data_IF_136121603419
#
_entry.id   IF_136121603419
#
_cell.length_a   1.000
_cell.length_b   1.000
_cell.length_c   1.000
_cell.angle_alpha   90.00
_cell.angle_beta   90.00
_cell.angle_gamma   90.00
#
_symmetry.space_group_name_H-M   'P 1'
#
loop_
_entity.id
_entity.type
_entity.pdbx_description
1 polymer ?
#
# COMPACT_ATOMS: atom_id res chain seq x y z
N UNK A 1 -16.19 -3.38 -7.19
CA UNK A 1 -16.94 -4.71 -6.58
C UNK A 1 -16.92 -4.33 -5.13
N UNK A 2 -17.79 -5.32 -4.21
CA UNK A 2 -17.11 -5.48 -2.71
C UNK A 2 -15.82 -6.71 -2.34
N UNK A 3 -15.30 -6.31 -1.35
CA UNK A 3 -14.20 -7.42 -1.15
C UNK A 3 -14.49 -7.86 -0.25
N UNK A 4 -14.53 -9.20 -0.03
CA UNK A 4 -14.69 -10.65 0.79
C UNK A 4 -13.88 -10.86 1.78
N UNK A 5 -12.75 -10.78 1.10
CA UNK A 5 -11.49 -11.37 1.84
C UNK A 5 -10.06 -10.22 1.93
N UNK A 6 -9.45 -9.86 2.85
CA UNK A 6 -8.35 -9.25 2.72
C UNK A 6 -7.58 -10.05 3.87
N UNK A 7 -6.03 -10.16 3.42
CA UNK A 7 -4.93 -10.98 4.17
C UNK A 7 -3.60 -10.39 4.25
N UNK A 8 -3.26 -10.25 5.31
CA UNK A 8 -1.82 -9.23 5.03
C UNK A 8 -0.82 -9.98 4.71
N UNK A 9 0.01 -9.95 3.65
CA UNK A 9 1.36 -10.96 3.32
C UNK A 9 2.49 -11.13 4.11
N UNK A 10 2.52 -9.63 4.95
CA UNK A 10 3.56 -9.90 5.64
C UNK A 10 3.50 -9.42 6.87
N UNK A 11 3.06 -10.85 7.71
CA UNK A 11 2.66 -9.97 9.37
C UNK A 11 3.66 -9.77 10.03
N UNK A 12 4.75 -9.74 10.04
CA UNK A 12 6.24 -9.26 10.59
C UNK A 12 7.14 -7.82 10.59
N UNK A 13 5.92 -7.26 10.46
CA UNK A 13 6.99 -5.56 10.91
C UNK A 13 7.24 -5.49 12.11
N UNK A 14 8.57 -6.36 12.23
CA UNK A 14 9.36 -6.09 13.81
C UNK A 14 10.68 -4.63 13.40
N UNK A 15 10.54 -4.09 14.89
CA UNK A 15 12.08 -2.63 14.98
C UNK A 15 12.98 -2.93 14.53
N UNK A 16 13.68 -4.23 14.40
CA UNK A 16 14.82 -4.16 13.73
C UNK A 16 14.79 -4.61 12.30
N UNK A 17 13.32 -4.81 11.70
CA UNK A 17 13.52 -4.23 9.95
C UNK A 17 13.37 -3.04 10.16
N UNK A 18 12.45 -2.21 10.79
CA UNK A 18 12.39 -0.96 10.67
C UNK A 18 13.85 0.07 10.78
N UNK A 19 14.95 -0.65 11.55
CA UNK A 19 16.07 -0.37 11.26
C UNK A 19 16.91 -0.12 10.20
N UNK A 20 16.78 -1.23 9.05
CA UNK A 20 18.02 -1.70 8.35
C UNK A 20 17.10 -2.20 6.85
N UNK A 21 16.08 -2.26 6.73
CA UNK A 21 15.59 -2.63 5.78
C UNK A 21 13.83 -2.53 5.41
N UNK A 22 13.63 -1.41 4.51
CA UNK A 22 12.31 -1.65 3.96
C UNK A 22 10.65 -1.62 4.31
N UNK A 23 10.20 -0.82 5.28
CA UNK A 23 8.62 -1.08 5.14
C UNK A 23 7.82 -1.11 4.03
N UNK A 24 7.37 -2.00 3.74
CA UNK A 24 6.84 -2.55 1.99
C UNK A 24 5.05 -3.13 3.07
N UNK A 25 3.49 -2.61 3.24
CA UNK A 25 2.59 -3.00 3.63
C UNK A 25 1.92 -3.85 1.92
N UNK A 26 2.02 -4.96 2.20
CA UNK A 26 1.45 -6.22 1.06
C UNK A 26 0.31 -6.75 2.08
N UNK A 27 -0.80 -5.75 1.08
CA UNK A 27 -2.04 -6.84 1.41
C UNK A 27 -2.52 -7.63 0.12
N UNK A 28 -3.46 -8.54 0.56
CA UNK A 28 -3.99 -9.28 -0.79
C UNK A 28 -5.37 -8.85 -0.24
N UNK A 29 -5.78 -9.00 -1.49
CA UNK A 29 -7.61 -9.03 -1.32
C UNK A 29 -8.34 -9.75 -2.40
N UNK A 30 -9.33 -10.09 -1.60
CA UNK A 30 -10.45 -11.12 -3.21
C UNK A 30 -11.82 -10.22 -3.21
N UNK A 31 -12.53 -10.14 -4.18
CA UNK A 31 -13.68 -9.26 -4.10
C UNK A 31 -15.14 -10.32 -4.35
N UNK A 32 -15.98 -10.37 -4.20
CA UNK A 32 -17.16 -11.32 -4.70
C UNK A 32 -16.99 -11.84 -5.86
N UNK A 33 -16.48 -11.10 -7.07
CA UNK A 33 -16.26 -12.45 -8.16
C UNK A 33 -15.11 -13.30 -8.54
N UNK A 34 -14.37 -13.17 -7.21
CA UNK A 34 -12.83 -13.89 -7.00
C UNK A 34 -11.28 -13.41 -7.56
N UNK A 35 -11.93 -12.01 -8.24
CA UNK A 35 -10.24 -11.07 -8.55
C UNK A 35 -9.82 -11.02 -7.42
N UNK A 36 -8.19 -11.02 -7.68
CA UNK A 36 -7.42 -11.02 -6.64
C UNK A 36 -7.15 -9.18 -6.89
N UNK A 37 -6.34 -8.89 -5.76
CA UNK A 37 -5.84 -7.63 -5.64
C UNK A 37 -4.32 -7.71 -4.56
N UNK A 38 -3.28 -7.57 -5.50
CA UNK A 38 -2.27 -7.22 -4.55
C UNK A 38 -2.07 -5.86 -4.53
N UNK A 39 -1.92 -5.59 -2.94
CA UNK A 39 -2.37 -3.64 -2.48
C UNK A 39 -0.71 -3.53 -2.17
N UNK A 40 0.38 -2.96 -2.68
CA UNK A 40 1.53 -2.58 -2.24
C UNK A 40 1.66 -0.92 -1.88
N UNK A 41 2.12 -0.58 -0.64
CA UNK A 41 2.66 0.75 -0.30
C UNK A 41 4.40 1.27 0.05
N UNK A 42 4.67 1.56 -0.42
CA UNK A 42 6.23 1.71 -0.32
C UNK A 42 6.27 3.48 -0.59
N UNK A 43 7.66 3.83 0.63
CA UNK A 43 7.95 5.24 0.85
C UNK A 43 9.21 5.47 0.19
N UNK A 44 9.92 4.03 -0.36
CA UNK A 44 11.11 4.59 -0.70
C UNK A 44 11.46 3.62 -1.86
N UNK A 45 12.12 4.35 -3.34
CA UNK A 45 12.39 4.00 -4.35
C UNK A 45 13.35 2.65 -4.50
N UNK A 46 12.92 1.58 -4.67
CA UNK A 46 13.75 0.27 -4.78
C UNK A 46 14.15 -0.37 -5.97
N UNK A 47 15.47 -0.52 -6.30
CA UNK A 47 16.11 -0.79 -7.95
C UNK A 47 15.35 -1.71 -8.32
N UNK A 48 15.17 -2.80 -7.52
CA UNK A 48 14.51 -4.07 -7.86
C UNK A 48 12.86 -3.64 -7.70
N UNK A 49 12.40 -2.82 -7.31
CA UNK A 49 11.09 -2.74 -7.46
C UNK A 49 9.89 -3.67 -8.67
N UNK A 50 10.05 -3.31 -9.76
CA UNK A 50 9.22 -3.64 -11.06
C UNK A 50 9.40 -5.03 -10.94
N UNK A 51 10.69 -5.73 -10.82
CA UNK A 51 10.52 -7.22 -10.43
C UNK A 51 10.18 -7.95 -9.72
N UNK A 52 10.22 -7.33 -8.37
CA UNK A 52 9.35 -8.42 -7.55
C UNK A 52 7.89 -7.57 -7.90
N UNK A 53 7.52 -6.83 -7.92
CA UNK A 53 5.84 -6.58 -7.89
C UNK A 53 5.29 -7.55 -8.76
N UNK A 54 6.16 -7.60 -10.12
CA UNK A 54 5.68 -8.52 -11.11
C UNK A 54 5.65 -10.26 -10.95
N UNK A 55 6.98 -10.52 -10.02
CA UNK A 55 6.97 -11.88 -9.61
C UNK A 55 5.35 -11.97 -8.72
N UNK A 56 5.29 -10.98 -7.79
CA UNK A 56 4.17 -11.47 -6.84
C UNK A 56 2.62 -11.35 -7.42
N UNK A 57 2.85 -10.51 -8.53
CA UNK A 57 1.22 -10.59 -9.81
C UNK A 57 1.29 -12.15 -10.04
N UNK A 58 2.41 -12.20 -10.77
CA UNK A 58 2.58 -13.42 -11.55
C UNK A 58 2.43 -14.81 -10.47
N UNK A 59 2.71 -14.83 -9.28
CA UNK A 59 2.38 -15.65 -8.50
C UNK A 59 0.92 -15.85 -8.05
N UNK A 60 0.56 -14.81 -7.71
CA UNK A 60 -0.80 -14.55 -7.08
C UNK A 60 -1.92 -15.14 -8.53
N UNK A 61 -1.49 -14.95 -9.76
CA UNK A 61 -1.50 -15.44 -10.91
C UNK A 61 -2.06 -16.84 -11.14
N UNK A 62 -0.84 -17.84 -10.89
CA UNK A 62 -0.39 -18.96 -11.22
C UNK A 62 -1.30 -20.05 -10.00
N UNK A 63 -1.31 -19.55 -8.67
CA UNK A 63 -1.79 -19.64 -7.69
C UNK A 63 -3.37 -20.17 -7.57
N UNK A 64 -4.26 -19.86 -8.79
CA UNK A 64 -5.37 -19.94 -8.84
C UNK A 64 -5.65 -20.93 -9.47
N UNK A 65 -4.50 -22.31 -10.13
CA UNK A 65 -5.20 -23.04 -10.87
C UNK A 65 -4.17 -24.24 -10.44
N UNK A 66 -4.21 -25.27 -10.25
CA UNK A 66 -3.53 -26.51 -9.83
C UNK A 66 -3.29 -27.69 -11.25
N UNK A 67 -2.43 -28.57 -11.17
CA UNK A 67 -2.22 -29.18 -12.41
C UNK A 67 -3.44 -29.67 -13.02
N UNK A 68 -3.81 -29.83 -14.37
CA UNK A 68 -4.89 -30.26 -14.90
C UNK A 68 -6.34 -29.65 -15.22
N UNK A 69 -6.14 -28.19 -14.02
CA UNK A 69 -7.46 -27.06 -14.15
C UNK A 69 -7.56 -26.64 -15.77
N UNK A 70 -8.72 -26.07 -15.90
CA UNK A 70 -8.87 -24.81 -17.38
C UNK A 70 -8.80 -23.61 -16.85
N UNK A 71 -7.81 -23.18 -17.30
CA UNK A 71 -7.38 -21.57 -18.07
C UNK A 71 -8.52 -21.15 -17.79
N UNK A 72 -9.65 -21.08 -18.54
CA UNK A 72 -10.99 -20.26 -18.24
C UNK A 72 -11.10 -19.97 -16.77
N UNK A 73 -11.19 -20.76 -15.91
CA UNK A 73 -11.29 -20.55 -14.15
C UNK A 73 -10.75 -19.16 -13.80
N UNK A 74 -9.25 -19.25 -14.50
CA UNK A 74 -8.94 -17.84 -14.58
C UNK A 74 -9.36 -16.56 -13.78
N UNK A 75 -9.15 -15.59 -12.67
CA UNK A 75 -9.32 -14.62 -12.38
C UNK A 75 -8.48 -13.46 -12.60
N UNK A 76 -8.97 -12.74 -13.05
CA UNK A 76 -8.26 -11.37 -13.27
C UNK A 76 -7.49 -11.35 -11.53
N UNK A 77 -5.36 -10.94 -11.77
CA UNK A 77 -5.00 -10.17 -11.23
C UNK A 77 -4.92 -8.53 -10.91
N UNK A 78 -5.20 -8.16 -10.28
CA UNK A 78 -4.90 -6.67 -10.14
C UNK A 78 -3.93 -6.00 -8.87
N UNK A 79 -2.77 -5.61 -9.75
CA UNK A 79 -1.50 -5.00 -8.98
C UNK A 79 -2.09 -3.45 -8.23
N UNK A 80 -2.04 -2.94 -7.12
CA UNK A 80 -2.37 -1.62 -6.93
C UNK A 80 -1.03 -1.10 -5.84
N UNK A 81 -0.12 -0.24 -6.87
CA UNK A 81 1.20 0.07 -6.24
C UNK A 81 1.02 1.31 -5.48
N UNK A 82 0.67 2.12 -4.43
CA UNK A 82 1.17 3.76 -3.54
C UNK A 82 2.48 3.62 -3.72
N UNK A 83 3.05 4.50 -4.40
CA UNK A 83 4.07 5.15 -4.32
C UNK A 83 4.08 6.44 -3.26
N UNK A 84 5.00 6.53 -2.59
CA UNK A 84 5.69 7.89 -1.70
C UNK A 84 6.70 8.11 -2.67
N UNK A 85 6.92 8.60 -3.73
CA UNK A 85 7.92 8.76 -4.87
C UNK A 85 7.54 9.59 -5.91
N UNK A 86 8.53 10.00 -6.66
CA UNK A 86 7.94 10.03 -7.76
C UNK A 86 9.00 9.02 -8.67
N UNK A 87 8.12 8.14 -9.57
CA UNK A 87 8.88 7.28 -10.26
C UNK A 87 8.98 7.71 -11.87
N UNK A 88 7.82 8.49 -12.57
CA UNK A 88 8.15 9.54 -13.69
C UNK A 88 8.31 10.61 -13.63
N UNK A 89 9.40 10.95 -13.88
CA UNK A 89 9.87 12.43 -13.70
C UNK A 89 10.16 12.53 -15.02
N UNK A 90 9.69 12.75 -16.55
CA UNK A 90 9.93 13.17 -17.15
C UNK A 90 8.47 14.51 -17.42
N UNK A 91 9.27 15.70 -18.24
CA UNK A 91 8.18 16.52 -18.15
C UNK A 91 6.66 16.59 -19.05
N UNK A 92 6.65 15.38 -19.62
CA UNK A 92 5.52 15.47 -20.40
C UNK A 92 4.67 14.51 -19.35
N UNK A 93 5.24 13.77 -18.32
CA UNK A 93 4.46 13.07 -17.57
C UNK A 93 4.19 14.02 -15.93
N UNK A 94 4.77 15.04 -16.07
CA UNK A 94 4.17 15.71 -14.52
C UNK A 94 2.64 16.32 -14.34
N UNK A 95 1.76 15.64 -15.03
CA UNK A 95 0.66 16.06 -15.04
C UNK A 95 -0.34 14.68 -14.66
N UNK A 96 0.16 13.29 -14.79
CA UNK A 96 -0.55 12.22 -14.61
C UNK A 96 0.56 11.73 -13.03
N UNK A 97 -0.54 11.01 -12.23
CA UNK A 97 -0.26 10.27 -10.81
C UNK A 97 -0.60 8.88 -10.97
N UNK A 98 -1.73 8.64 -11.82
CA UNK A 98 -2.47 7.34 -11.97
C UNK A 98 -1.76 6.66 -13.27
N UNK A 99 -1.47 5.46 -12.91
CA UNK A 99 -0.42 4.60 -14.27
C UNK A 99 -1.49 3.04 -14.26
N UNK A 100 -1.59 2.89 -15.36
CA UNK A 100 -2.20 1.54 -15.73
C UNK A 100 -1.17 0.75 -16.56
N UNK A 101 -0.79 -0.24 -16.49
CA UNK A 101 0.35 -1.40 -17.11
C UNK A 101 -0.53 -2.49 -17.51
N UNK A 102 -0.73 -2.67 -18.82
CA UNK A 102 -1.68 -3.79 -19.33
C UNK A 102 -0.47 -4.48 -20.35
N UNK A 103 -1.40 -5.73 -20.40
CA UNK A 103 -0.50 -6.87 -22.41
C UNK A 103 -1.53 -5.85 -23.17
N UNK A 104 -0.39 -5.22 -24.19
CA UNK A 104 -1.04 -4.15 -25.60
C UNK A 104 0.02 -4.74 -26.16
N UNK A 105 -0.49 -4.25 -27.57
CA UNK A 105 0.32 -4.60 -28.78
C UNK A 105 1.35 -3.32 -28.49
N UNK A 106 2.83 -3.77 -28.75
CA UNK A 106 4.21 -2.27 -28.98
C UNK A 106 3.55 -1.58 -29.94
N UNK A 107 3.15 -1.75 -30.76
CA UNK A 107 3.04 -0.40 -32.14
C UNK A 107 2.02 -0.25 -31.94
N UNK A 108 0.59 -0.80 -31.16
CA UNK A 108 -0.75 -0.30 -31.93
C UNK A 108 -1.58 -0.55 -30.17
N UNK A 109 -0.92 0.42 -29.12
CA UNK A 109 -0.78 0.31 -27.77
C UNK A 109 -2.89 0.42 -27.41
N UNK A 110 -3.16 1.05 -28.14
CA UNK A 110 -5.12 0.53 -28.63
C UNK A 110 -5.45 -0.66 -28.37
N UNK A 111 -4.46 -1.84 -28.69
CA UNK A 111 -4.75 -3.06 -28.84
C UNK A 111 -4.30 -4.13 -27.40
N UNK A 112 -5.44 -4.12 -26.74
CA UNK A 112 -5.12 -5.35 -25.68
C UNK A 112 -5.35 -6.19 -26.01
N UNK A 113 -4.51 -7.23 -25.33
CA UNK A 113 -4.46 -8.56 -25.04
C UNK A 113 -4.97 -9.16 -23.87
N UNK A 114 -6.19 -9.64 -23.82
CA UNK A 114 -6.56 -10.36 -22.77
C UNK A 114 -6.54 -9.39 -20.96
N UNK A 115 -6.96 -9.54 -20.12
CA UNK A 115 -7.94 -8.63 -18.92
C UNK A 115 -6.91 -9.29 -17.51
N UNK A 116 -6.02 -10.52 -17.70
CA UNK A 116 -5.83 -11.36 -16.48
C UNK A 116 -4.89 -10.75 -15.08
N UNK A 117 -4.02 -9.78 -16.03
CA UNK A 117 -3.24 -9.29 -15.13
C UNK A 117 -2.72 -7.63 -15.43
N UNK A 118 -3.05 -6.48 -14.30
CA UNK A 118 -3.08 -5.55 -14.87
C UNK A 118 -1.88 -5.04 -13.32
N UNK A 119 -1.20 -3.76 -13.54
CA UNK A 119 -0.74 -3.21 -12.40
C UNK A 119 -1.11 -1.41 -12.77
N UNK A 120 -1.42 -1.26 -11.28
CA UNK A 120 -1.64 0.54 -11.05
C UNK A 120 -0.61 0.69 -10.47
N UNK A 121 -0.50 1.91 -10.67
CA UNK A 121 0.42 2.67 -9.71
C UNK A 121 0.08 4.31 -9.40
N UNK A 122 -0.05 4.40 -8.14
CA UNK A 122 -0.37 5.75 -7.59
C UNK A 122 0.97 6.42 -7.07
N UNK A 123 1.05 7.81 -8.04
CA UNK A 123 2.20 8.71 -7.22
C UNK A 123 1.68 9.28 -6.49
N UNK A 124 1.34 9.12 -4.95
CA UNK A 124 1.12 9.83 -3.88
C UNK A 124 1.28 11.36 -4.08
N UNK A 125 2.01 11.59 -4.00
CA UNK A 125 2.86 13.42 -3.83
C UNK A 125 2.19 14.19 -4.90
N UNK A 126 1.87 13.32 -6.36
CA UNK A 126 1.60 14.11 -7.71
C UNK A 126 0.13 14.10 -7.87
N UNK A 127 -0.88 12.69 -6.89
CA UNK A 127 -2.06 12.72 -6.84
C UNK A 127 -2.39 13.58 -5.86
N UNK A 128 -2.11 14.07 -4.42
CA UNK A 128 -2.65 15.14 -3.94
C UNK A 128 -2.08 16.51 -4.09
N UNK A 129 -1.11 17.02 -5.20
CA UNK A 129 -1.07 17.81 -5.48
C UNK A 129 -1.76 18.35 -6.96
N UNK A 130 -2.19 17.18 -7.92
CA UNK A 130 -3.14 17.32 -8.88
C UNK A 130 -4.72 17.50 -8.47
N UNK A 131 -4.66 16.74 -7.55
CA UNK A 131 -6.27 16.66 -7.08
C UNK A 131 -6.58 15.79 -8.06
N UNK A 132 -6.80 15.47 -8.88
CA UNK A 132 -7.21 14.63 -10.35
C UNK A 132 -7.78 13.78 -10.25
N UNK A 133 -8.06 12.40 -8.72
CA UNK A 133 -8.58 11.42 -8.83
C UNK A 133 -9.71 11.33 -8.27
N UNK A 134 -10.62 10.52 -7.75
CA UNK A 134 -11.78 10.75 -7.17
C UNK A 134 -12.36 11.02 -5.48
N UNK A 135 -13.15 11.65 -5.30
CA UNK A 135 -13.18 11.91 -3.76
C UNK A 135 -12.68 10.82 -2.93
N UNK A 136 -13.09 9.93 -3.20
CA UNK A 136 -12.93 8.42 -2.29
C UNK A 136 -11.65 8.31 -2.23
N UNK A 137 -10.51 8.14 -3.32
CA UNK A 137 -9.11 7.58 -3.11
C UNK A 137 -8.63 9.28 -2.35
N UNK A 138 -8.99 10.20 -3.32
CA UNK A 138 -8.43 11.36 -2.69
C UNK A 138 -8.11 11.76 -1.59
N UNK A 139 -9.35 11.34 -0.46
CA UNK A 139 -9.57 11.21 0.70
C UNK A 139 -8.48 10.20 1.52
N UNK A 140 -8.11 8.83 1.13
CA UNK A 140 -7.00 8.48 1.40
C UNK A 140 -6.13 8.95 0.95
N UNK A 141 -5.24 9.18 -0.54
CA UNK A 141 -3.76 9.89 -0.41
C UNK A 141 -3.48 10.88 0.75
N UNK A 142 -4.76 12.03 0.54
CA UNK A 142 -4.30 13.30 1.40
C UNK A 142 -4.01 12.68 3.09
N UNK A 143 -4.85 11.24 3.71
CA UNK A 143 -4.33 10.70 4.77
C UNK A 143 -3.01 10.41 4.50
N UNK A 144 -2.17 9.57 3.59
CA UNK A 144 -1.31 9.24 3.56
C UNK A 144 -0.10 9.87 3.55
N UNK A 145 -0.28 11.25 2.75
CA UNK A 145 0.67 12.53 2.55
C UNK A 145 0.51 13.65 4.23
N UNK A 146 -0.96 13.79 4.51
CA UNK A 146 -0.57 14.63 5.79
C UNK A 146 -1.17 13.89 7.14
N UNK A 147 -1.02 12.70 7.01
CA UNK A 147 -1.48 12.12 8.45
C UNK A 147 -1.03 12.87 9.93
N UNK A 148 -0.07 13.12 9.94
CA UNK A 148 1.15 13.89 11.14
C UNK A 148 0.10 15.54 10.79
N UNK A 149 -0.76 16.01 10.12
CA UNK A 149 -1.39 17.36 10.26
C UNK A 149 -2.33 17.50 10.92
N UNK A 150 -2.76 17.42 12.04
CA UNK A 150 -3.70 17.39 12.38
C UNK A 150 -4.98 18.65 12.59
N UNK A 151 -4.69 19.52 12.11
CA UNK A 151 -5.39 20.62 11.32
C UNK A 151 -6.09 20.14 10.35
N UNK A 152 -5.47 19.27 9.13
CA UNK A 152 -6.42 19.01 8.37
C UNK A 152 -6.47 17.54 8.60
N UNK A 153 -6.26 16.53 9.57
CA UNK A 153 -6.93 15.54 9.39
C UNK A 153 -7.94 15.17 10.39
N UNK A 154 -8.31 16.03 11.09
CA UNK A 154 -9.14 15.85 12.43
C UNK A 154 -10.52 16.01 11.94
N UNK A 155 -10.43 16.98 10.80
CA UNK A 155 -11.71 17.37 10.29
C UNK A 155 -12.01 16.85 8.82
N UNK A 156 -11.28 15.34 8.55
CA UNK A 156 -11.70 15.32 7.32
C UNK A 156 -13.02 14.47 6.76
N UNK A 157 -13.65 15.10 6.12
CA UNK A 157 -15.13 14.32 5.57
C UNK A 157 -15.97 12.98 5.36
N UNK A 158 -14.91 12.21 5.11
CA UNK A 158 -14.69 10.91 4.73
C UNK A 158 -14.58 10.10 5.73
N UNK A 159 -15.19 9.21 6.30
CA UNK A 159 -15.90 8.39 7.58
C UNK A 159 -14.69 7.29 7.94
N UNK A 160 -14.30 6.83 6.58
CA UNK A 160 -13.20 5.61 6.97
C UNK A 160 -11.83 6.14 6.97
N UNK A 161 -11.66 7.13 6.80
CA UNK A 161 -9.88 7.97 7.02
C UNK A 161 -10.10 8.62 8.68
N UNK A 162 -11.33 9.28 8.85
CA UNK A 162 -11.66 9.70 10.28
C UNK A 162 -11.50 8.37 11.33
N UNK A 163 -11.59 7.08 10.88
CA UNK A 163 -11.52 6.08 11.79
C UNK A 163 -10.19 5.52 11.77
N UNK A 164 -9.72 5.44 10.62
CA UNK A 164 -8.07 5.08 10.03
C UNK A 164 -6.88 6.34 11.19
N UNK A 165 -7.56 7.38 11.37
CA UNK A 165 -7.00 8.50 12.03
C UNK A 165 -7.13 8.01 13.81
N UNK A 166 -8.29 7.93 14.10
CA UNK A 166 -8.61 7.55 15.28
C UNK A 166 -8.16 6.40 15.75
N UNK A 167 -8.03 5.57 15.11
CA UNK A 167 -7.13 4.29 15.58
C UNK A 167 -5.10 4.30 15.80
N UNK A 168 -4.62 5.20 14.48
CA UNK A 168 -3.44 5.30 14.53
C UNK A 168 -3.62 6.37 15.73
N UNK A 169 -3.60 7.44 16.37
CA UNK A 169 -4.21 8.08 17.49
C UNK A 169 -3.82 7.14 18.63
N UNK A 170 -4.82 6.54 18.87
CA UNK A 170 -5.24 4.96 20.20
C UNK A 170 -4.17 4.21 20.01
N UNK A 171 -3.39 3.85 18.83
CA UNK A 171 -1.86 3.04 18.76
C UNK A 171 -0.87 3.77 19.37
N UNK A 172 -0.36 4.83 18.80
CA UNK A 172 0.15 6.19 19.06
C UNK A 172 0.48 6.01 20.36
N UNK A 173 -0.73 6.47 21.47
CA UNK A 173 -0.89 6.86 22.69
C UNK A 173 -0.53 5.74 23.66
N UNK A 174 -0.93 4.94 23.20
CA UNK A 174 -0.19 3.36 23.94
C UNK A 174 1.17 3.27 24.14
N UNK A 175 1.69 3.19 22.74
CA UNK A 175 3.19 3.15 22.57
C UNK A 175 3.89 4.18 23.31
N UNK A 176 3.45 5.33 23.32
CA UNK A 176 4.26 6.41 24.27
C UNK A 176 3.67 6.02 25.85
N UNK A 177 2.43 5.31 26.30
CA UNK A 177 2.46 5.18 27.32
C UNK A 177 3.49 4.02 27.73
N UNK A 178 3.63 3.06 26.77
CA UNK A 178 4.43 1.99 27.14
C UNK A 178 5.88 2.18 27.36
N UNK A 179 6.63 3.30 26.40
CA UNK A 179 7.99 3.63 26.73
C UNK A 179 7.97 4.29 28.18
N UNK A 180 7.06 5.11 28.73
CA UNK A 180 7.46 6.37 29.49
C UNK A 180 6.83 5.02 30.77
N UNK A 181 6.42 3.64 30.60
CA UNK A 181 5.92 2.85 31.79
C UNK A 181 7.82 1.82 31.97
N UNK A 182 8.10 1.52 30.41
CA UNK A 182 9.28 0.82 30.23
C UNK A 182 10.68 1.78 30.80
N UNK A 183 10.64 3.01 30.69
CA UNK A 183 11.65 4.01 31.44
C UNK A 183 11.95 4.28 32.91
N UNK A 184 10.56 4.50 33.16
CA UNK A 184 10.63 4.43 34.71
C UNK A 184 10.81 2.91 35.59
N UNK A 185 10.58 2.23 35.25
CA UNK A 185 10.66 0.14 35.56
C UNK A 185 12.67 0.41 35.37
N UNK A 186 12.83 1.02 34.40
CA UNK A 186 14.67 1.08 33.91
C UNK A 186 15.43 2.29 34.69
N UNK A 187 14.84 3.28 35.57
CA UNK A 187 15.44 4.19 36.21
C UNK A 187 15.25 3.47 37.89
N UNK A 188 14.33 3.12 38.32
CA UNK A 188 14.07 2.71 39.24
C UNK A 188 15.25 1.12 39.54
N UNK A 189 15.60 0.67 38.53
CA UNK A 189 16.06 -0.62 38.62
C UNK A 189 17.63 -0.35 38.31
N UNK A 190 17.83 1.18 37.71
CA UNK A 190 19.05 1.57 37.86
C UNK A 190 19.61 2.25 39.69
N UNK A 191 18.82 2.36 39.94
CA UNK A 191 18.89 3.29 41.38
C UNK A 191 19.01 2.18 42.38
N UNK A 192 18.09 1.06 42.28
CA UNK A 192 18.28 -0.17 43.56
C UNK A 192 19.74 -1.17 43.08
N UNK A 193 20.52 -0.95 41.95
CA UNK A 193 21.58 -1.46 41.79
C UNK A 193 23.09 -0.49 42.08
N UNK A 194 22.43 0.70 42.35
CA UNK A 194 23.83 1.94 43.29
C UNK A 194 23.85 1.46 44.45
N UNK A 195 23.08 1.17 45.36
CA UNK A 195 22.75 0.92 46.74
C UNK A 195 23.66 -0.92 47.02
#
# INVERSE_FOLDING_TARGET
>A
PPIVEVSLLNPQLTPERLGGKQLILDLKAIDEQGRRYNIEMQVRRFAAWSTRGMLYLSRLLSDQLEAGEDYRRLKPVIGIHLLDFTLFAAPEQADQALWCFEMRDRARPEVRLGRELQLNIVELRKADRLGQLSERLSAWIAYFEHWREDATMSTHPYAPVQRAIEKLRALSADEETRYWAEARAKAQSDEATLL
#
